data_IF_408217662170
#
_entry.id   IF_408217662170
#
_cell.length_a   1.000
_cell.length_b   1.000
_cell.length_c   1.000
_cell.angle_alpha   90.00
_cell.angle_beta   90.00
_cell.angle_gamma   90.00
#
_symmetry.space_group_name_H-M   'P 1'
#
loop_
_entity.id
_entity.type
_entity.pdbx_description
1 polymer ?
#
# COMPACT_ATOMS: atom_id res chain seq x y z
N UNK A 1 -2.20 4.95 19.51
CA UNK A 1 -2.36 4.23 18.69
C UNK A 1 -2.60 5.08 17.27
N UNK A 2 -1.65 5.28 16.29
CA UNK A 2 -1.66 5.79 15.15
C UNK A 2 -2.58 5.13 13.92
N UNK A 3 -3.45 5.80 14.36
CA UNK A 3 -4.26 4.98 12.94
C UNK A 3 -3.43 5.64 11.55
N UNK A 4 -2.88 4.83 10.88
CA UNK A 4 -2.26 4.77 9.54
C UNK A 4 -3.97 4.81 8.86
N UNK A 5 -4.45 5.59 8.28
CA UNK A 5 -5.76 5.63 7.72
C UNK A 5 -4.90 5.23 5.94
N UNK A 6 -6.32 4.15 5.48
CA UNK A 6 -6.30 4.32 4.11
C UNK A 6 -7.10 5.49 3.47
N UNK A 7 -6.62 6.12 2.52
CA UNK A 7 -6.39 6.80 1.52
C UNK A 7 -6.97 6.56 0.49
N UNK A 8 -8.75 6.91 -0.15
CA UNK A 8 -8.94 6.75 -1.49
C UNK A 8 -8.49 8.10 -2.03
N UNK A 9 -7.30 8.10 -3.14
CA UNK A 9 -6.89 8.66 -4.09
C UNK A 9 -8.14 8.74 -5.59
N UNK A 10 -8.70 9.88 -5.29
CA UNK A 10 -9.24 10.23 -6.62
C UNK A 10 -8.50 11.28 -7.75
N UNK A 11 -8.12 10.00 -8.79
CA UNK A 11 -7.48 10.97 -9.96
C UNK A 11 -8.34 11.30 -11.18
N UNK A 12 -8.26 12.22 -11.79
CA UNK A 12 -9.10 12.61 -12.86
C UNK A 12 -8.08 11.53 -14.36
N UNK A 13 -8.33 10.51 -14.05
CA UNK A 13 -7.52 9.48 -14.67
C UNK A 13 -9.06 9.03 -15.99
N UNK A 14 -9.23 8.69 -17.38
CA UNK A 14 -10.04 8.46 -18.11
C UNK A 14 -10.70 6.83 -17.52
N UNK A 15 -9.71 6.50 -17.29
CA UNK A 15 -10.08 4.89 -16.85
C UNK A 15 -11.05 4.65 -15.49
N UNK A 16 -10.85 5.81 -14.82
CA UNK A 16 -12.09 5.93 -13.81
C UNK A 16 -11.67 4.97 -13.02
N UNK A 17 -10.48 4.57 -12.43
CA UNK A 17 -9.81 3.36 -11.43
C UNK A 17 -9.85 4.25 -10.16
N UNK A 18 -10.14 4.21 -9.01
CA UNK A 18 -9.94 4.51 -8.11
C UNK A 18 -8.64 3.95 -7.27
N UNK A 19 -7.78 4.77 -7.08
CA UNK A 19 -6.46 4.50 -6.08
C UNK A 19 -6.23 4.56 -5.26
N UNK A 20 -5.98 3.38 -4.25
CA UNK A 20 -5.76 3.43 -2.73
C UNK A 20 -4.62 3.21 -2.03
N UNK A 21 -4.08 4.49 -1.08
CA UNK A 21 -3.37 4.31 -0.80
C UNK A 21 -3.18 3.96 0.76
N UNK A 22 -1.94 2.82 1.27
CA UNK A 22 -2.43 2.02 2.80
C UNK A 22 -0.57 2.16 2.79
N UNK A 23 -0.81 2.46 3.89
CA UNK A 23 0.92 2.30 4.64
C UNK A 23 0.92 1.06 5.66
N UNK A 24 2.04 0.46 5.02
CA UNK A 24 2.69 -1.47 5.53
C UNK A 24 3.91 -0.64 6.38
N UNK A 25 4.42 -1.25 7.34
CA UNK A 25 5.55 -0.86 8.31
C UNK A 25 6.37 -2.10 7.15
N UNK A 26 7.41 -1.59 7.09
CA UNK A 26 8.86 -2.00 6.04
C UNK A 26 9.83 -1.83 7.28
N UNK A 27 10.84 -2.47 7.69
CA UNK A 27 11.85 -2.27 8.92
C UNK A 27 11.83 -0.73 9.71
N UNK A 28 10.65 -0.99 10.23
CA UNK A 28 10.50 -0.36 11.07
C UNK A 28 9.74 1.14 10.49
N UNK A 29 9.79 1.60 9.21
CA UNK A 29 9.48 2.40 8.90
C UNK A 29 8.42 2.20 7.72
N UNK A 30 7.26 3.72 7.92
CA UNK A 30 5.89 3.10 7.08
C UNK A 30 6.31 3.62 6.01
N UNK A 31 6.37 2.85 5.17
CA UNK A 31 5.81 2.59 3.67
C UNK A 31 4.67 2.86 2.77
N UNK A 32 4.69 4.00 1.94
CA UNK A 32 3.31 4.35 1.65
C UNK A 32 3.26 3.06 0.24
N UNK A 33 2.09 2.62 -0.06
CA UNK A 33 2.05 1.81 -1.16
C UNK A 33 0.21 2.16 -2.17
N UNK A 34 0.53 2.25 -3.17
CA UNK A 34 -1.05 3.04 -4.00
C UNK A 34 -0.75 1.88 -5.01
N UNK A 35 -2.29 1.23 -4.91
CA UNK A 35 -2.65 0.17 -5.86
C UNK A 35 -3.83 0.81 -6.63
N UNK A 36 -4.19 0.02 -7.20
CA UNK A 36 -5.49 0.46 -8.27
C UNK A 36 -6.81 -0.39 -7.49
N UNK A 37 -7.67 0.02 -7.58
CA UNK A 37 -9.06 -0.81 -6.90
C UNK A 37 -9.90 -0.49 -7.54
N UNK A 38 -10.66 -1.95 -8.12
CA UNK A 38 -12.22 -1.61 -9.00
C UNK A 38 -13.42 -1.05 -8.03
N UNK A 39 -13.09 -0.94 -6.72
CA UNK A 39 -13.82 -0.82 -5.80
C UNK A 39 -13.49 0.36 -4.69
N UNK A 40 -13.40 1.69 -4.28
CA UNK A 40 -12.78 2.48 -3.45
C UNK A 40 -13.46 1.85 -2.13
N UNK A 41 -14.83 1.32 -1.92
CA UNK A 41 -15.11 0.89 -0.62
C UNK A 41 -15.30 -0.25 0.04
N UNK A 42 -13.92 -1.36 -0.69
CA UNK A 42 -13.78 -2.12 -0.47
C UNK A 42 -12.72 -2.38 1.05
N UNK A 43 -12.88 -3.21 2.07
CA UNK A 43 -12.36 -3.35 3.22
C UNK A 43 -10.34 -2.76 2.93
N UNK A 44 -9.71 -2.26 4.10
CA UNK A 44 -8.49 -2.48 3.92
C UNK A 44 -7.43 -3.98 3.31
N UNK A 45 -6.73 -4.22 2.92
CA UNK A 45 -5.54 -5.17 2.92
C UNK A 45 -5.54 -5.72 4.30
N UNK A 46 -5.78 -6.57 4.69
CA UNK A 46 -5.70 -7.43 5.84
C UNK A 46 -4.19 -7.30 6.15
N UNK A 47 -3.65 -7.79 7.49
CA UNK A 47 -2.35 -7.27 8.18
C UNK A 47 -2.07 -8.52 7.72
N UNK A 48 -1.65 -9.69 6.75
CA UNK A 48 -1.57 -11.23 6.61
C UNK A 48 -0.66 -10.40 5.23
N UNK A 49 -1.60 -9.96 4.29
CA UNK A 49 -1.48 -9.22 2.78
C UNK A 49 -0.19 -7.70 3.05
N UNK A 50 -0.53 -7.17 4.41
CA UNK A 50 0.40 -6.17 4.99
C UNK A 50 1.70 -6.96 4.89
N UNK A 51 1.55 -7.99 5.51
CA UNK A 51 3.11 -8.29 5.82
C UNK A 51 4.01 -9.17 5.00
N UNK A 52 3.00 -9.86 4.00
CA UNK A 52 4.03 -10.53 2.53
C UNK A 52 4.44 -9.42 1.84
N UNK A 53 3.69 -8.20 1.31
CA UNK A 53 4.09 -7.15 1.09
C UNK A 53 5.31 -6.61 1.42
N UNK A 54 5.29 -6.42 2.63
CA UNK A 54 6.39 -5.90 3.40
C UNK A 54 8.04 -6.88 2.91
N UNK A 55 7.81 -8.31 3.27
CA UNK A 55 8.64 -8.83 3.00
C UNK A 55 9.33 -8.87 1.74
N UNK A 56 8.37 -8.49 0.99
CA UNK A 56 8.82 -8.46 -0.72
C UNK A 56 9.76 -7.21 -0.92
N UNK A 57 9.02 -6.23 -0.82
CA UNK A 57 9.94 -4.77 -0.64
C UNK A 57 10.97 -4.92 0.03
N UNK A 58 10.93 -5.61 1.63
CA UNK A 58 12.54 -6.07 1.92
C UNK A 58 13.37 -6.64 1.26
N UNK A 59 13.23 -7.54 0.21
CA UNK A 59 14.12 -8.35 -0.57
C UNK A 59 14.38 -7.19 -1.64
N UNK A 60 13.67 -6.65 -1.72
CA UNK A 60 14.01 -5.83 -3.20
C UNK A 60 14.94 -4.47 -2.85
N UNK A 61 14.53 -4.09 -1.36
CA UNK A 61 15.60 -3.00 -1.34
C UNK A 61 16.90 -3.82 -0.19
N UNK A 62 17.40 -4.74 -0.30
CA UNK A 62 18.03 -5.19 0.17
C UNK A 62 19.10 -5.60 -1.02
N UNK A 63 18.41 -5.72 -2.47
CA UNK A 63 18.84 -6.41 -3.79
C UNK A 63 19.68 -4.72 -4.19
N UNK A 64 19.12 -3.61 -4.11
CA UNK A 64 19.13 -2.72 -4.72
C UNK A 64 20.29 -1.89 -3.78
N UNK A 65 20.90 -2.67 -2.80
CA UNK A 65 21.91 -2.05 -2.03
C UNK A 65 23.21 -2.68 -2.24
N UNK A 66 23.48 -3.62 -3.40
CA UNK A 66 24.61 -4.74 -4.02
C UNK A 66 24.71 -3.67 -5.44
#
# INVERSE_FOLDING_TARGET
MCNYEMEVIHHNLDCKCHRRREWIEVNGEMTPIEFSVDDPSKLPMSEEDKARIAMVLEQHLKNKKK
#
